data_IF_951632642701
#
_entry.id   IF_951632642701
#
_cell.length_a   1.000
_cell.length_b   1.000
_cell.length_c   1.000
_cell.angle_alpha   90.00
_cell.angle_beta   90.00
_cell.angle_gamma   90.00
#
_symmetry.space_group_name_H-M   'P 1'
#
loop_
_entity.id
_entity.type
_entity.pdbx_description
1 polymer ?
#
# COMPACT_ATOMS: atom_id res chain seq x y z
N UNK A 1 2.03 15.69 18.70
CA UNK A 1 2.80 16.66 18.64
C UNK A 1 3.76 17.30 17.41
N UNK A 2 3.22 18.25 16.29
CA UNK A 2 3.65 18.92 15.66
C UNK A 2 4.94 19.19 15.15
N UNK A 3 5.92 18.94 14.51
CA UNK A 3 7.03 18.88 14.57
C UNK A 3 7.42 20.07 13.74
N UNK A 4 8.24 21.38 14.08
CA UNK A 4 8.02 22.67 12.93
C UNK A 4 9.74 22.38 13.06
N UNK A 5 9.75 22.70 11.43
CA UNK A 5 11.21 23.06 11.06
C UNK A 5 10.96 24.62 10.46
N UNK A 6 11.89 25.30 10.55
CA UNK A 6 12.37 26.51 10.34
C UNK A 6 10.79 27.43 10.01
N UNK A 7 9.65 27.12 11.39
CA UNK A 7 8.60 28.45 11.25
C UNK A 7 7.13 27.60 10.26
N UNK A 8 7.42 26.78 10.20
CA UNK A 8 6.91 25.71 8.62
C UNK A 8 5.97 24.79 9.80
N UNK A 9 5.24 24.38 9.59
CA UNK A 9 4.34 23.43 10.17
C UNK A 9 4.45 21.83 9.60
N UNK A 10 5.64 21.70 9.61
CA UNK A 10 6.04 20.12 8.64
C UNK A 10 5.23 19.38 9.10
N UNK A 11 4.88 18.46 8.19
CA UNK A 11 4.15 17.08 8.96
C UNK A 11 5.44 16.22 9.39
N UNK A 12 4.59 15.58 10.52
CA UNK A 12 5.70 14.65 11.14
C UNK A 12 6.19 13.70 10.57
N UNK A 13 7.32 13.57 9.43
CA UNK A 13 7.83 12.54 9.13
C UNK A 13 7.38 10.92 9.26
N UNK A 14 6.72 10.64 9.98
CA UNK A 14 6.14 9.54 11.13
C UNK A 14 4.54 9.60 10.79
N UNK A 15 4.05 10.89 10.96
CA UNK A 15 2.64 10.63 9.94
C UNK A 15 2.37 11.49 8.21
N UNK A 16 3.76 11.39 7.81
CA UNK A 16 3.89 11.09 6.14
C UNK A 16 3.66 9.17 5.69
N UNK A 17 3.37 8.63 6.78
CA UNK A 17 2.88 7.20 7.42
C UNK A 17 0.81 8.06 6.73
N UNK A 18 0.74 8.21 5.53
CA UNK A 18 -0.62 8.47 5.45
C UNK A 18 -1.11 7.04 5.71
N UNK A 19 -1.85 6.86 6.45
CA UNK A 19 -2.25 5.58 7.65
C UNK A 19 -2.33 4.70 6.63
N UNK A 20 -1.37 3.28 6.68
CA UNK A 20 -1.02 2.41 5.77
C UNK A 20 -2.31 2.04 4.82
N UNK A 21 -3.66 1.95 5.67
CA UNK A 21 -4.91 1.57 5.08
C UNK A 21 -5.00 2.60 3.45
N UNK A 22 -4.72 3.83 3.61
CA UNK A 22 -5.05 4.68 2.49
C UNK A 22 -3.96 4.55 1.27
N UNK A 23 -3.19 3.75 2.08
CA UNK A 23 -2.07 3.66 1.06
C UNK A 23 -2.25 1.98 -0.05
N UNK A 24 -2.42 1.61 0.67
CA UNK A 24 -3.40 0.28 0.65
C UNK A 24 -5.03 0.44 -0.50
N UNK A 25 -5.41 1.24 0.07
CA UNK A 25 -6.61 1.36 -1.01
C UNK A 25 -5.93 2.09 -2.21
N UNK A 26 -4.93 3.06 -2.26
CA UNK A 26 -4.62 3.51 -3.46
C UNK A 26 -3.78 2.21 -4.53
N UNK A 27 -2.79 1.75 -3.44
CA UNK A 27 -2.96 0.08 -4.34
C UNK A 27 -3.89 -0.42 -5.46
N UNK A 28 -4.89 -1.03 -4.33
CA UNK A 28 -5.79 -1.66 -4.95
C UNK A 28 -6.40 -0.67 -5.88
N UNK A 29 -6.46 0.51 -5.77
CA UNK A 29 -7.39 1.23 -7.09
C UNK A 29 -6.41 1.01 -7.95
N UNK A 30 -5.09 1.48 -8.07
CA UNK A 30 -4.32 1.64 -9.26
C UNK A 30 -4.41 -0.12 -9.94
N UNK A 31 -4.52 -1.23 -8.97
CA UNK A 31 -4.51 -2.40 -9.42
C UNK A 31 -5.97 -2.79 -10.14
N UNK A 32 -6.81 -2.05 -9.89
CA UNK A 32 -8.22 -2.50 -10.33
C UNK A 32 -7.98 -1.68 -11.76
N UNK A 33 -7.57 -0.57 -11.83
CA UNK A 33 -7.03 0.47 -13.36
C UNK A 33 -6.20 -0.95 -13.94
N UNK A 34 -4.85 -1.18 -13.58
CA UNK A 34 -3.85 -1.81 -14.23
C UNK A 34 -4.80 -3.24 -15.16
N UNK A 35 -5.52 -3.66 -14.24
CA UNK A 35 -6.42 -5.25 -14.87
C UNK A 35 -7.24 -4.45 -15.54
N UNK A 36 -7.43 -3.29 -15.89
CA UNK A 36 -8.89 -2.91 -17.13
C UNK A 36 -10.48 -3.49 -16.35
N UNK A 37 -10.24 -3.37 -14.97
CA UNK A 37 -11.67 -3.28 -14.02
C UNK A 37 -11.97 -5.23 -13.99
N UNK A 38 -11.20 -6.04 -14.49
CA UNK A 38 -11.42 -7.29 -14.74
C UNK A 38 -10.78 -8.16 -13.20
N UNK A 39 -10.72 -6.85 -12.52
CA UNK A 39 -11.12 -7.53 -10.70
C UNK A 39 -11.30 -6.50 -9.90
N UNK A 40 -12.37 -6.80 -9.51
CA UNK A 40 -13.10 -6.23 -8.45
C UNK A 40 -12.13 -5.55 -7.38
N UNK A 41 -12.23 -4.46 -6.73
CA UNK A 41 -11.91 -3.20 -5.76
C UNK A 41 -11.58 -3.84 -4.80
N UNK A 42 -12.76 -5.26 -4.23
CA UNK A 42 -12.95 -5.91 -3.00
C UNK A 42 -11.82 -7.02 -3.29
N UNK A 43 -11.59 -7.64 -4.21
CA UNK A 43 -10.76 -8.39 -4.68
C UNK A 43 -8.94 -7.75 -4.42
N UNK A 44 -9.46 -6.64 -5.30
CA UNK A 44 -7.77 -6.13 -5.38
C UNK A 44 -7.24 -5.55 -3.75
N UNK A 45 -8.00 -5.15 -2.73
CA UNK A 45 -7.81 -4.74 -1.91
C UNK A 45 -7.52 -5.85 -1.02
N UNK A 46 -8.26 -6.90 -0.47
CA UNK A 46 -8.03 -8.35 -0.16
C UNK A 46 -6.42 -8.50 -0.87
N UNK A 47 -6.12 -8.85 -2.05
CA UNK A 47 -4.89 -9.44 -2.16
C UNK A 47 -3.55 -8.43 -1.88
N UNK A 48 -4.07 -6.96 -2.00
CA UNK A 48 -2.48 -6.06 -1.28
C UNK A 48 -3.08 -6.26 -0.20
N UNK A 49 -4.05 -5.99 1.00
CA UNK A 49 -3.86 -6.91 2.23
C UNK A 49 -2.92 -7.88 2.55
N UNK A 50 -2.86 -8.96 2.26
CA UNK A 50 -2.88 -9.95 2.24
C UNK A 50 -1.27 -9.91 1.87
N UNK A 51 -0.83 -9.67 1.05
CA UNK A 51 0.16 -8.83 0.60
C UNK A 51 1.60 -8.58 1.87
N UNK A 52 0.72 -7.24 1.90
CA UNK A 52 1.46 -6.09 3.20
C UNK A 52 1.56 -7.30 4.10
N UNK A 53 0.42 -8.20 4.81
CA UNK A 53 0.17 -8.68 6.00
C UNK A 53 2.02 -9.67 5.57
N UNK A 54 1.97 -10.52 4.77
CA UNK A 54 2.98 -11.43 4.42
C UNK A 54 4.37 -10.80 4.16
N UNK A 55 4.56 -9.53 4.08
CA UNK A 55 6.01 -9.03 4.13
C UNK A 55 5.91 -8.20 5.48
N UNK A 56 5.09 -7.71 6.16
CA UNK A 56 4.83 -7.36 7.34
C UNK A 56 5.73 -7.86 8.03
N UNK A 57 5.07 -9.19 8.24
CA UNK A 57 5.73 -10.11 9.33
C UNK A 57 7.16 -10.96 8.97
N UNK A 58 7.89 -10.56 7.42
CA UNK A 58 9.05 -10.92 7.48
C UNK A 58 10.62 -9.50 7.10
N UNK A 59 9.49 -8.32 7.20
CA UNK A 59 10.75 -7.13 6.47
C UNK A 59 11.00 -6.42 8.00
N UNK A 60 12.12 -6.34 8.20
CA UNK A 60 12.75 -5.50 9.23
C UNK A 60 12.87 -3.97 8.86
N UNK A 61 12.47 -3.26 7.79
CA UNK A 61 12.13 -2.29 6.85
C UNK A 61 10.91 -2.03 6.38
N UNK A 62 9.87 -1.46 7.33
CA UNK A 62 8.49 -1.02 7.00
C UNK A 62 8.42 -0.17 5.97
N UNK A 63 9.35 0.84 5.13
CA UNK A 63 9.32 2.05 4.57
C UNK A 63 8.51 1.92 3.45
N UNK A 64 8.99 0.79 2.55
CA UNK A 64 8.20 0.20 1.26
C UNK A 64 7.47 -0.69 1.22
N UNK A 65 6.64 -0.71 2.46
CA UNK A 65 6.00 -2.42 2.41
C UNK A 65 4.94 -2.16 1.24
N UNK A 66 4.19 -1.09 1.32
CA UNK A 66 3.01 -0.79 0.34
C UNK A 66 2.94 -1.07 -0.61
N UNK A 67 4.36 -0.84 -1.59
CA UNK A 67 4.44 -0.83 -2.91
C UNK A 67 5.32 -2.31 -3.13
N UNK A 68 5.71 -2.74 -2.14
CA UNK A 68 6.06 -4.21 -2.63
C UNK A 68 4.98 -4.78 -2.16
N UNK A 69 3.78 -4.79 -1.21
CA UNK A 69 2.40 -5.46 -1.64
C UNK A 69 1.82 -5.20 -2.57
N UNK A 70 1.48 -4.33 -3.42
CA UNK A 70 0.49 -3.84 -4.88
C UNK A 70 1.79 -4.71 -5.94
N UNK A 71 3.13 -4.84 -5.71
CA UNK A 71 3.46 -5.77 -7.09
C UNK A 71 3.11 -7.15 -6.59
N UNK A 72 3.48 -7.47 -5.60
CA UNK A 72 3.10 -9.18 -4.87
C UNK A 72 1.60 -9.17 -5.14
N UNK A 73 0.56 -8.35 -5.29
CA UNK A 73 -0.65 -8.37 -5.14
C UNK A 73 -0.82 -8.58 -7.17
N UNK A 74 -0.50 -7.80 -7.81
CA UNK A 74 -0.21 -7.83 -8.73
C UNK A 74 0.12 -9.18 -9.75
N UNK A 75 1.25 -9.52 -9.25
CA UNK A 75 1.94 -11.18 -9.33
C UNK A 75 0.69 -12.27 -9.32
N UNK A 76 0.00 -12.15 -7.99
CA UNK A 76 -0.32 -12.75 -7.60
C UNK A 76 -1.96 -12.97 -8.35
N UNK A 77 -2.28 -11.93 -8.58
CA UNK A 77 -3.48 -11.85 -9.30
C UNK A 77 -3.77 -12.38 -10.88
N UNK A 78 -2.40 -12.21 -11.64
CA UNK A 78 -1.82 -12.37 -13.49
C UNK A 78 -1.80 -14.05 -13.48
N UNK A 79 -1.36 -14.59 -12.44
CA UNK A 79 -0.91 -15.86 -12.35
C UNK A 79 -1.61 -16.87 -11.99
N UNK A 80 -2.53 -16.36 -11.24
CA UNK A 80 -3.84 -17.46 -11.29
C UNK A 80 -5.52 -17.33 -12.20
N UNK A 81 -5.38 -16.71 -13.41
CA UNK A 81 -5.99 -16.18 -13.80
C UNK A 81 -5.21 -17.53 -15.82
#
# INVERSE_FOLDING_TARGET
MVDKIEGHNVRDPHDLHGKVEVQLDQAAEELTRRLDGNVDYQVARTAVSAAYRRLADQARVHNFLPILAARAAFQSLTHAA
#
